data_IF_073207787119
#
_entry.id   IF_073207787119
#
_cell.length_a   1.000
_cell.length_b   1.000
_cell.length_c   1.000
_cell.angle_alpha   90.00
_cell.angle_beta   90.00
_cell.angle_gamma   90.00
#
_symmetry.space_group_name_H-M   'P 1'
#
loop_
_entity.id
_entity.type
_entity.pdbx_description
1 polymer ?
#
# COMPACT_ATOMS: atom_id res chain seq x y z
N UNK A 1 13.05 -37.80 34.80
CA UNK A 1 12.31 -37.41 34.17
C UNK A 1 12.07 -35.92 34.12
N UNK A 2 11.87 -35.53 32.62
CA UNK A 2 11.69 -34.28 32.18
C UNK A 2 12.60 -33.02 31.92
N UNK A 3 13.33 -33.50 30.83
CA UNK A 3 13.79 -32.45 29.86
C UNK A 3 12.58 -32.13 28.96
N UNK A 4 11.66 -31.43 28.91
CA UNK A 4 10.91 -31.24 28.77
C UNK A 4 11.07 -29.30 28.22
N UNK A 5 11.96 -29.08 27.72
CA UNK A 5 11.87 -28.12 26.49
C UNK A 5 10.57 -28.20 25.68
N UNK A 6 9.80 -26.94 26.35
CA UNK A 6 8.59 -27.14 25.46
C UNK A 6 8.65 -26.73 23.95
N UNK A 7 8.59 -27.62 23.69
CA UNK A 7 8.71 -27.81 21.77
C UNK A 7 7.64 -26.84 21.49
N UNK A 8 6.92 -26.58 21.92
CA UNK A 8 5.63 -25.39 21.31
C UNK A 8 5.82 -24.28 21.66
N UNK A 9 6.96 -23.80 22.53
CA UNK A 9 7.56 -22.35 22.78
C UNK A 9 8.23 -21.70 21.72
N UNK A 10 9.26 -22.06 21.04
CA UNK A 10 9.60 -21.58 19.70
C UNK A 10 8.70 -21.34 18.33
N UNK A 11 7.97 -22.36 18.36
CA UNK A 11 6.75 -22.46 17.29
C UNK A 11 6.24 -21.02 17.41
N UNK A 12 6.09 -21.47 18.46
CA UNK A 12 4.52 -19.99 19.06
C UNK A 12 5.25 -18.51 19.26
N UNK A 13 6.45 -18.40 19.53
CA UNK A 13 7.38 -17.28 19.38
C UNK A 13 7.70 -17.01 17.93
N UNK A 14 7.90 -17.85 16.71
CA UNK A 14 8.11 -17.43 15.83
C UNK A 14 6.45 -16.83 15.22
N UNK A 15 5.34 -17.76 15.25
CA UNK A 15 4.42 -17.79 15.08
C UNK A 15 3.56 -16.03 15.68
N UNK A 16 4.03 -15.70 16.62
CA UNK A 16 3.70 -14.34 17.56
C UNK A 16 4.39 -13.33 16.51
N UNK A 17 5.57 -13.32 16.35
CA UNK A 17 6.46 -12.55 15.33
C UNK A 17 6.08 -12.26 14.00
N UNK A 18 5.59 -13.38 13.31
CA UNK A 18 4.94 -13.40 11.85
C UNK A 18 3.68 -12.18 11.79
N UNK A 19 2.73 -13.37 13.20
CA UNK A 19 2.01 -12.34 13.34
C UNK A 19 2.15 -11.00 13.50
N UNK A 20 3.16 -10.19 14.35
CA UNK A 20 2.90 -8.75 14.59
C UNK A 20 3.68 -8.18 13.09
N UNK A 21 4.23 -8.95 12.17
CA UNK A 21 4.92 -8.30 10.85
C UNK A 21 3.75 -8.13 9.90
N UNK A 22 2.91 -9.20 9.68
CA UNK A 22 2.14 -9.45 8.93
C UNK A 22 0.44 -9.48 9.28
N UNK A 23 0.30 -9.29 10.44
CA UNK A 23 -1.03 -9.44 10.67
C UNK A 23 -1.55 -8.24 11.57
N UNK A 24 -0.29 -7.33 11.62
CA UNK A 24 -0.72 -5.91 12.77
C UNK A 24 -0.35 -4.47 11.52
N UNK A 25 -1.15 -3.73 11.45
CA UNK A 25 -0.84 -2.22 10.95
C UNK A 25 0.08 -1.54 11.75
N UNK A 26 0.78 -0.71 10.98
CA UNK A 26 1.63 0.02 11.47
C UNK A 26 1.54 1.61 11.27
N UNK A 27 1.37 2.84 12.32
CA UNK A 27 0.73 4.08 11.63
C UNK A 27 2.00 4.95 11.73
N UNK A 28 1.89 6.11 11.39
CA UNK A 28 3.19 6.75 11.00
C UNK A 28 2.67 8.23 10.29
N UNK A 29 3.11 9.10 11.13
CA UNK A 29 2.97 10.84 10.47
C UNK A 29 3.85 11.08 9.38
N UNK A 30 4.65 10.80 8.74
CA UNK A 30 4.66 10.94 7.75
C UNK A 30 6.11 9.74 6.89
N UNK A 31 6.33 9.96 5.31
CA UNK A 31 7.11 8.49 4.62
C UNK A 31 8.59 8.82 5.93
N UNK A 32 8.93 9.91 6.20
CA UNK A 32 10.10 10.01 7.18
C UNK A 32 10.59 8.76 8.50
N UNK A 33 9.44 8.63 9.22
CA UNK A 33 9.10 8.13 10.55
C UNK A 33 8.87 6.52 9.82
N UNK A 34 8.39 6.16 8.74
CA UNK A 34 8.48 4.83 8.38
C UNK A 34 10.23 3.79 8.62
N UNK A 35 10.03 3.08 9.04
CA UNK A 35 11.38 2.13 9.56
C UNK A 35 11.11 1.00 8.41
N UNK A 36 10.48 0.69 7.84
CA UNK A 36 10.82 -0.32 7.21
C UNK A 36 12.05 0.02 5.70
N UNK A 37 11.74 -1.05 4.68
CA UNK A 37 12.70 -1.23 3.47
C UNK A 37 12.63 -0.31 3.25
N UNK A 38 13.59 0.69 2.22
CA UNK A 38 13.65 2.03 1.36
C UNK A 38 12.73 1.69 -0.02
N UNK A 39 12.54 -0.04 -0.01
CA UNK A 39 11.24 -0.28 -1.37
C UNK A 39 10.22 0.14 -1.06
N UNK A 40 9.83 -0.32 -0.04
CA UNK A 40 8.21 -0.20 0.87
C UNK A 40 8.28 1.03 0.80
N UNK A 41 8.78 2.04 1.27
CA UNK A 41 9.14 3.25 1.55
C UNK A 41 9.22 4.38 0.42
N UNK A 42 9.40 3.60 -0.30
CA UNK A 42 9.36 4.48 -1.91
C UNK A 42 8.45 4.55 -2.79
N UNK A 43 7.65 3.89 -2.45
CA UNK A 43 6.50 3.19 -3.50
C UNK A 43 5.34 4.13 -2.68
N UNK A 44 5.66 5.24 -1.62
CA UNK A 44 4.66 6.15 -0.71
C UNK A 44 5.25 7.79 -1.00
N UNK A 45 3.89 8.12 -1.31
CA UNK A 45 4.53 9.81 -1.66
C UNK A 45 5.11 10.45 -0.93
N UNK A 46 6.58 11.30 -1.05
CA UNK A 46 6.91 11.87 0.34
C UNK A 46 6.23 13.08 0.81
N UNK A 47 4.73 13.69 0.46
CA UNK A 47 4.23 14.57 1.14
C UNK A 47 2.61 13.58 1.89
N UNK A 48 2.62 12.06 1.68
CA UNK A 48 1.95 11.78 2.52
C UNK A 48 1.98 11.67 3.80
N UNK A 49 0.50 11.95 4.07
CA UNK A 49 0.37 12.10 5.99
C UNK A 49 -0.52 10.87 6.59
N UNK A 50 -0.55 10.96 7.65
CA UNK A 50 -1.79 9.54 8.45
C UNK A 50 -1.61 8.54 7.94
N UNK A 51 -0.38 7.61 7.92
CA UNK A 51 -0.01 6.98 7.17
C UNK A 51 -0.29 5.66 7.82
N UNK A 52 -1.21 4.80 7.27
CA UNK A 52 -1.32 3.34 7.95
C UNK A 52 -0.71 2.08 7.26
N UNK A 53 0.49 1.35 7.40
CA UNK A 53 1.37 0.32 6.61
C UNK A 53 0.21 -1.12 7.25
N UNK A 54 0.60 -2.32 6.22
CA UNK A 54 0.28 -3.75 6.72
C UNK A 54 0.94 -4.42 5.42
N UNK A 55 2.20 -4.50 6.39
CA UNK A 55 3.05 -5.62 5.33
C UNK A 55 2.40 -6.82 4.92
N UNK A 56 2.51 -7.63 3.38
CA UNK A 56 2.08 -8.64 2.90
C UNK A 56 3.45 -9.70 2.60
N UNK A 57 2.72 -11.04 2.03
CA UNK A 57 3.96 -11.59 1.97
C UNK A 57 4.34 -11.38 0.68
N UNK A 58 3.74 -10.68 -0.61
CA UNK A 58 4.30 -9.84 -1.56
C UNK A 58 4.79 -9.01 -1.48
N UNK A 59 4.14 -7.80 -0.81
CA UNK A 59 5.13 -6.37 -0.54
C UNK A 59 4.02 -5.40 0.81
N UNK A 60 3.11 -5.00 0.22
CA UNK A 60 2.25 -4.36 1.39
C UNK A 60 0.85 -3.42 0.92
N UNK A 61 0.06 -3.43 1.60
CA UNK A 61 -1.24 -2.53 1.40
C UNK A 61 -0.60 -0.73 2.19
N UNK A 62 -1.21 0.07 1.82
CA UNK A 62 -1.12 1.47 2.99
C UNK A 62 -2.17 2.35 2.21
N UNK A 63 -2.47 3.22 3.31
CA UNK A 63 -3.32 3.57 3.71
C UNK A 63 -2.53 5.26 4.11
N UNK A 64 -3.07 6.28 3.29
CA UNK A 64 -3.01 7.66 3.62
C UNK A 64 -3.20 8.71 2.97
N UNK A 65 -3.06 10.11 3.60
CA UNK A 65 -3.58 11.13 3.27
C UNK A 65 -2.77 11.70 2.03
N UNK A 66 -3.31 12.13 0.98
CA UNK A 66 -2.04 13.06 -0.03
C UNK A 66 -3.05 13.97 -0.98
N UNK A 67 -2.75 15.04 -1.57
CA UNK A 67 -3.82 15.55 -2.77
C UNK A 67 -3.37 14.84 -3.94
N UNK A 68 -4.63 14.65 -4.68
CA UNK A 68 -4.72 13.85 -6.01
C UNK A 68 -3.27 14.73 -6.53
N UNK A 69 -2.81 16.16 -6.71
CA UNK A 69 -1.85 16.63 -7.56
C UNK A 69 -0.45 15.77 -6.90
N UNK A 70 -0.36 15.91 -5.70
CA UNK A 70 1.07 15.51 -5.28
C UNK A 70 1.08 13.86 -5.96
N UNK A 71 0.01 13.57 -5.54
CA UNK A 71 0.03 12.20 -6.26
C UNK A 71 0.30 11.76 -7.04
N UNK A 72 -0.45 12.41 -8.10
CA UNK A 72 0.25 12.13 -9.53
C UNK A 72 1.54 13.03 -9.98
N UNK A 73 1.80 13.67 -9.41
CA UNK A 73 3.75 13.76 -9.73
C UNK A 73 4.32 13.09 -9.08
N UNK A 74 4.00 12.56 -8.04
CA UNK A 74 4.78 11.04 -7.68
C UNK A 74 4.83 9.95 -8.51
N UNK A 75 3.57 9.34 -8.91
CA UNK A 75 3.77 8.70 -9.86
C UNK A 75 3.88 8.66 -11.17
N UNK A 76 3.82 9.45 -11.72
CA UNK A 76 4.87 10.73 -13.29
C UNK A 76 5.96 9.55 -13.05
N UNK A 77 6.74 10.36 -11.86
CA UNK A 77 8.39 10.61 -11.64
C UNK A 77 8.49 8.79 -11.37
N UNK A 78 7.67 8.50 -10.64
CA UNK A 78 7.98 6.90 -10.76
C UNK A 78 8.10 5.85 -11.63
N UNK A 79 6.77 5.81 -12.12
CA UNK A 79 6.50 4.96 -13.42
C UNK A 79 6.77 5.38 -14.60
N UNK A 80 7.17 6.90 -14.93
CA UNK A 80 7.64 6.89 -16.21
C UNK A 80 8.72 6.11 -17.32
N UNK A 81 8.40 5.55 -18.16
CA UNK A 81 9.85 5.00 -18.69
C UNK A 81 10.49 5.72 -18.49
N UNK A 82 11.75 5.23 -18.99
CA UNK A 82 13.10 6.20 -19.34
C UNK A 82 13.10 7.07 -20.54
N UNK A 83 12.99 8.11 -20.56
CA UNK A 83 12.69 8.90 -21.85
C UNK A 83 10.92 9.21 -22.54
N UNK A 84 10.18 8.95 -21.59
CA UNK A 84 8.87 8.89 -22.06
C UNK A 84 8.46 9.78 -20.51
N UNK A 85 7.22 10.72 -20.87
CA UNK A 85 6.49 11.22 -19.76
C UNK A 85 5.09 10.83 -19.80
N UNK A 86 4.68 10.12 -18.66
CA UNK A 86 3.63 9.72 -17.70
C UNK A 86 2.90 10.71 -17.38
N UNK A 87 1.48 10.73 -17.95
CA UNK A 87 0.46 11.86 -17.66
C UNK A 87 -0.59 10.93 -16.60
N UNK A 88 -0.38 10.84 -15.33
CA UNK A 88 -1.12 9.69 -14.69
C UNK A 88 -2.35 10.00 -14.16
N UNK A 89 -2.63 11.22 -13.99
CA UNK A 89 -3.90 12.24 -14.33
C UNK A 89 -4.96 11.66 -15.71
N UNK A 90 -4.10 11.62 -16.73
CA UNK A 90 -5.09 11.35 -17.80
C UNK A 90 -5.39 10.03 -18.19
N UNK A 91 -4.99 8.99 -17.45
CA UNK A 91 -4.93 7.61 -17.88
C UNK A 91 -5.71 7.24 -16.16
N UNK A 92 -6.10 8.01 -15.19
CA UNK A 92 -6.49 7.17 -14.05
C UNK A 92 -8.13 6.75 -15.12
N UNK A 93 -8.80 5.48 -14.14
CA UNK A 93 -9.79 4.95 -14.45
C UNK A 93 -11.12 5.79 -12.89
N UNK A 94 -11.68 5.42 -13.34
CA UNK A 94 -13.25 5.43 -12.35
C UNK A 94 -13.39 4.61 -11.72
N UNK A 95 -13.04 4.37 -10.64
CA UNK A 95 -13.66 2.97 -9.93
C UNK A 95 -15.13 2.29 -10.37
N UNK A 96 -14.62 1.03 -10.81
CA UNK A 96 -16.00 0.25 -11.22
C UNK A 96 -17.18 0.29 -10.26
N UNK A 97 -18.16 0.45 -10.71
CA UNK A 97 -19.66 1.19 -10.58
C UNK A 97 -19.57 -0.36 -9.41
N UNK A 98 -19.37 -1.74 -9.77
CA UNK A 98 -19.67 -2.76 -8.92
C UNK A 98 -18.89 -3.33 -7.96
N UNK A 99 -18.15 -2.15 -7.55
CA UNK A 99 -17.38 -1.97 -6.34
C UNK A 99 -17.70 -0.70 -5.13
N UNK A 100 -18.17 0.12 -5.72
CA UNK A 100 -18.98 1.02 -4.61
C UNK A 100 -19.56 0.81 -3.73
N UNK A 101 -19.19 1.17 -2.41
CA UNK A 101 -19.49 0.59 -1.39
C UNK A 101 -18.72 -0.60 -0.76
N UNK A 102 -18.39 -1.41 -1.54
CA UNK A 102 -17.45 -2.43 -0.97
C UNK A 102 -16.39 -2.14 -0.64
N UNK A 103 -15.67 -2.89 0.81
CA UNK A 103 -14.63 -3.07 1.22
C UNK A 103 -13.73 -4.07 0.44
N UNK A 104 -12.67 -3.43 -0.05
CA UNK A 104 -11.39 -4.09 -0.73
C UNK A 104 -10.14 -4.07 0.28
N UNK A 105 -9.45 -5.13 -0.08
CA UNK A 105 -8.33 -5.80 1.10
C UNK A 105 -8.38 -5.63 1.92
N UNK A 106 -6.84 -6.45 2.50
CA UNK A 106 -7.18 -6.39 4.07
C UNK A 106 -6.81 -5.53 4.90
N UNK A 107 -6.95 -4.17 4.94
CA UNK A 107 -7.30 -2.84 5.37
C UNK A 107 -9.12 -2.58 5.68
N UNK A 108 -9.90 -3.01 4.80
CA UNK A 108 -11.50 -2.67 4.75
C UNK A 108 -11.64 -1.33 4.14
N UNK A 109 -10.84 -1.11 3.13
CA UNK A 109 -11.10 0.36 2.48
C UNK A 109 -12.50 0.25 1.50
N UNK A 110 -13.36 1.09 1.74
CA UNK A 110 -14.62 0.93 1.10
C UNK A 110 -14.17 2.34 -0.12
N UNK A 111 -14.76 1.55 -1.14
CA UNK A 111 -15.04 2.18 -2.53
C UNK A 111 -15.78 3.48 -2.73
N UNK A 112 -15.16 4.66 -2.92
CA UNK A 112 -16.59 5.40 -3.02
C UNK A 112 -16.93 5.94 -4.18
N UNK A 113 -18.11 6.33 -4.90
CA UNK A 113 -18.08 7.69 -6.00
C UNK A 113 -16.93 8.04 -6.84
N UNK A 114 -16.47 9.04 -5.67
CA UNK A 114 -15.29 9.59 -6.08
C UNK A 114 -13.75 9.54 -6.21
N UNK A 115 -13.93 7.92 -5.76
CA UNK A 115 -12.40 7.25 -6.21
C UNK A 115 -12.43 6.96 -8.01
N UNK A 116 -10.92 7.34 -7.58
CA UNK A 116 -10.10 7.19 -9.16
C UNK A 116 -8.89 6.16 -8.83
N UNK A 117 -8.85 4.69 -9.91
CA UNK A 117 -8.23 4.18 -10.03
C UNK A 117 -6.49 4.75 -10.50
N UNK A 118 -5.31 4.33 -10.18
CA UNK A 118 -4.04 4.30 -10.90
C UNK A 118 -3.56 3.00 -10.82
N UNK A 119 -2.95 2.50 -11.96
CA UNK A 119 -2.87 1.00 -12.11
C UNK A 119 -1.17 1.00 -12.90
N UNK A 120 -0.39 0.36 -12.19
CA UNK A 120 1.21 0.19 -12.84
C UNK A 120 1.65 -1.04 -12.49
N UNK A 121 2.27 -1.61 -14.05
CA UNK A 121 3.30 -2.71 -13.58
C UNK A 121 4.30 -2.39 -13.94
N UNK A 122 5.03 -3.10 -12.62
CA UNK A 122 6.80 -2.63 -12.59
C UNK A 122 7.78 -3.86 -13.33
N UNK A 123 8.58 -3.49 -13.59
CA UNK A 123 9.46 -3.96 -14.30
C UNK A 123 9.52 -5.62 -14.13
N UNK A 124 9.64 -6.42 -12.54
CA UNK A 124 9.22 -6.49 -12.45
C UNK A 124 8.66 -7.82 -12.02
N UNK A 125 7.57 -7.52 -13.25
CA UNK A 125 6.54 -8.34 -12.76
C UNK A 125 4.89 -7.73 -11.43
N UNK A 126 5.45 -6.89 -10.69
CA UNK A 126 4.47 -6.40 -9.86
C UNK A 126 3.44 -5.73 -10.27
N UNK A 127 2.46 -5.74 -9.71
CA UNK A 127 1.50 -4.49 -10.00
C UNK A 127 1.31 -3.60 -8.82
N UNK A 128 1.30 -2.27 -9.31
CA UNK A 128 0.90 -1.36 -7.90
C UNK A 128 -0.32 -0.60 -8.41
N UNK A 129 -1.54 -0.70 -7.27
CA UNK A 129 -2.81 -0.15 -7.69
C UNK A 129 -3.07 0.83 -6.54
N UNK A 130 -3.44 1.84 -7.02
CA UNK A 130 -3.82 3.39 -6.03
C UNK A 130 -4.96 3.34 -6.59
N UNK A 131 -5.81 3.30 -5.24
CA UNK A 131 -7.35 3.89 -5.21
C UNK A 131 -7.24 5.13 -4.53
N UNK A 132 -7.86 6.26 -5.31
CA UNK A 132 -7.79 7.57 -4.29
C UNK A 132 -8.88 8.14 -4.46
N UNK A 133 -9.84 8.55 -3.11
CA UNK A 133 -10.72 9.24 -3.42
C UNK A 133 -10.42 10.92 -3.44
N UNK A 134 -11.01 11.54 -4.62
CA UNK A 134 -10.38 12.52 -5.05
C UNK A 134 -11.43 13.51 -4.23
N UNK A 135 -12.52 13.28 -3.18
CA UNK A 135 -13.03 14.16 -2.55
C UNK A 135 -12.06 14.60 -1.15
N UNK A 136 -11.93 13.12 -0.62
CA UNK A 136 -10.89 13.75 0.47
C UNK A 136 -9.54 13.19 0.80
N UNK A 137 -8.67 13.06 -0.28
CA UNK A 137 -7.63 12.62 -0.54
C UNK A 137 -6.79 11.67 0.04
N UNK A 138 -7.98 11.02 0.79
CA UNK A 138 -7.48 9.39 1.07
C UNK A 138 -7.20 8.70 -0.25
N UNK A 139 -6.33 7.98 0.34
CA UNK A 139 -5.12 7.00 -0.97
C UNK A 139 -5.25 5.67 -0.30
N UNK A 140 -5.48 4.48 -1.19
CA UNK A 140 -5.55 2.97 -0.52
C UNK A 140 -4.39 2.44 -1.70
N UNK A 141 -3.63 1.99 -1.10
CA UNK A 141 -1.96 1.35 -2.04
C UNK A 141 -2.47 -0.30 -1.70
N UNK A 142 -2.65 -0.87 -3.04
CA UNK A 142 -2.22 -2.34 -3.05
C UNK A 142 -0.98 -2.62 -3.72
N UNK A 143 -0.03 -2.99 -3.55
CA UNK A 143 1.15 -3.45 -4.32
C UNK A 143 1.38 -5.11 -3.96
N UNK A 144 2.28 -5.66 -4.86
CA UNK A 144 1.90 -6.75 -4.87
C UNK A 144 3.47 -7.31 -6.13
N UNK A 145 4.45 -7.94 -5.46
CA UNK A 145 5.47 -8.26 -6.45
C UNK A 145 4.70 -9.74 -6.88
N UNK A 146 5.29 -10.31 -8.13
CA UNK A 146 5.75 -11.53 -8.68
C UNK A 146 6.81 -12.40 -9.31
#
# INVERSE_FOLDING_TARGET
MKIGVPIFGIPMAIGLILFLIYGTHTKHKSRSTIWWTERGRNLIPPTATEIILRQDFLDHYALYRVSERELNRFLDKRFARPGMMLNSFSERQPADAAWIGKATGPMGWKVTPDTVLYSYAASNGGTHNYYHDTATGLTYQESAYW
#
